data_IF_657321510843
#
_entry.id   IF_657321510843
#
_cell.length_a   1.000
_cell.length_b   1.000
_cell.length_c   1.000
_cell.angle_alpha   90.00
_cell.angle_beta   90.00
_cell.angle_gamma   90.00
#
_symmetry.space_group_name_H-M   'P 1'
#
loop_
_entity.id
_entity.type
_entity.pdbx_description
1 polymer ?
#
# COMPACT_ATOMS: atom_id res chain seq x y z
N UNK A 1 -14.13 -9.17 20.04
CA UNK A 1 -13.17 -11.03 19.47
C UNK A 1 -12.28 -10.34 21.05
N UNK A 2 -11.43 -12.02 20.83
CA UNK A 2 -10.43 -12.05 21.54
C UNK A 2 -9.15 -11.61 20.84
N UNK A 3 -9.13 -11.39 19.58
CA UNK A 3 -8.13 -10.76 18.88
C UNK A 3 -7.98 -9.32 18.94
N UNK A 4 -9.21 -8.99 19.33
CA UNK A 4 -8.91 -7.10 19.44
C UNK A 4 -9.44 -7.11 21.08
N UNK A 5 -9.19 -7.50 21.81
CA UNK A 5 -9.03 -7.71 23.28
C UNK A 5 -7.21 -7.54 23.16
N UNK A 6 -6.83 -8.98 22.88
CA UNK A 6 -5.30 -8.71 22.70
C UNK A 6 -4.39 -7.73 21.74
N UNK A 7 -5.42 -7.23 20.91
CA UNK A 7 -4.24 -6.32 20.20
C UNK A 7 -4.64 -4.71 20.82
N UNK A 8 -5.43 -4.67 21.77
CA UNK A 8 -5.65 -3.32 22.40
C UNK A 8 -5.67 -3.19 23.78
N UNK A 9 -4.76 -4.33 24.35
CA UNK A 9 -4.88 -4.69 25.92
C UNK A 9 -6.12 -4.55 26.60
N UNK A 10 -7.05 -3.69 26.55
CA UNK A 10 -8.45 -3.84 27.15
C UNK A 10 -8.90 -5.19 27.29
N UNK A 11 -9.68 -5.78 28.64
CA UNK A 11 -10.50 -6.71 29.09
C UNK A 11 -11.78 -6.32 27.99
N UNK A 12 -12.06 -7.83 28.12
CA UNK A 12 -13.72 -7.46 27.04
C UNK A 12 -14.91 -7.07 27.80
N UNK A 13 -14.59 -7.02 29.17
CA UNK A 13 -15.84 -6.24 30.23
C UNK A 13 -15.34 -4.81 30.09
N UNK A 14 -14.25 -4.36 29.73
CA UNK A 14 -14.11 -3.10 29.57
C UNK A 14 -14.93 -2.23 27.80
N UNK A 15 -14.31 -3.29 27.21
CA UNK A 15 -15.13 -2.95 25.31
C UNK A 15 -16.14 -2.91 25.36
N UNK A 16 -16.90 -4.09 25.84
CA UNK A 16 -18.35 -4.16 25.48
C UNK A 16 -19.41 -2.68 26.33
N UNK A 17 -18.68 -1.88 27.26
CA UNK A 17 -19.39 -0.54 27.94
C UNK A 17 -18.91 0.66 27.03
N UNK A 18 -18.07 0.69 26.30
CA UNK A 18 -17.73 1.43 25.12
C UNK A 18 -18.91 1.72 23.95
N UNK A 19 -19.00 2.75 23.47
CA UNK A 19 -19.72 2.79 22.28
C UNK A 19 -18.30 2.36 20.89
N UNK A 20 -19.68 2.16 20.03
CA UNK A 20 -18.71 1.40 18.66
C UNK A 20 -17.39 2.46 17.62
N UNK A 21 -17.75 3.94 17.85
CA UNK A 21 -16.50 4.65 18.07
C UNK A 21 -15.05 4.39 18.65
N UNK A 22 -15.02 3.49 19.33
CA UNK A 22 -13.83 3.23 20.05
C UNK A 22 -13.12 4.43 20.50
N UNK A 23 -13.67 5.61 21.04
CA UNK A 23 -12.97 7.20 21.38
C UNK A 23 -11.74 6.50 22.50
N UNK A 24 -12.15 5.35 23.09
CA UNK A 24 -10.82 4.97 24.13
C UNK A 24 -9.76 4.71 23.65
N UNK A 25 -9.78 4.42 22.52
CA UNK A 25 -8.47 4.30 21.81
C UNK A 25 -7.78 5.23 21.32
N UNK A 26 -8.63 6.62 21.39
CA UNK A 26 -7.61 7.68 20.80
C UNK A 26 -6.87 8.41 21.76
N UNK A 27 -5.54 9.04 21.18
CA UNK A 27 -5.14 9.74 21.64
C UNK A 27 -4.45 10.76 21.32
N UNK A 28 -3.08 11.32 21.55
CA UNK A 28 -2.41 12.57 20.93
C UNK A 28 -1.88 12.76 19.52
N UNK A 29 -1.67 11.86 18.98
CA UNK A 29 -1.38 11.66 17.58
C UNK A 29 -2.99 10.90 16.79
N UNK A 30 -3.99 11.14 16.90
CA UNK A 30 -5.23 10.57 16.48
C UNK A 30 -5.47 11.99 15.74
N UNK A 31 -5.28 12.05 14.72
CA UNK A 31 -5.70 13.21 13.81
C UNK A 31 -7.46 13.34 13.96
N UNK A 32 -7.91 14.64 14.63
CA UNK A 32 -9.37 15.32 14.98
C UNK A 32 -9.99 15.19 13.60
N UNK A 33 -9.57 15.32 12.24
CA UNK A 33 -10.37 15.04 11.11
C UNK A 33 -11.16 13.86 10.78
N UNK A 34 -10.15 12.47 11.27
CA UNK A 34 -10.38 11.27 11.20
C UNK A 34 -10.88 10.43 12.51
N UNK A 35 -11.39 11.77 13.69
CA UNK A 35 -12.03 11.34 14.78
C UNK A 35 -13.41 11.44 14.15
N UNK A 36 -13.85 12.55 13.67
CA UNK A 36 -14.63 13.40 13.25
C UNK A 36 -15.49 12.05 12.10
N UNK A 37 -14.57 11.85 11.44
CA UNK A 37 -14.92 10.80 10.09
C UNK A 37 -15.70 9.99 10.52
N UNK A 38 -14.71 8.92 11.66
CA UNK A 38 -15.35 8.10 12.55
C UNK A 38 -17.25 8.25 13.32
N UNK A 39 -17.38 9.31 13.80
CA UNK A 39 -18.36 9.27 14.08
C UNK A 39 -19.54 10.28 12.91
N UNK A 40 -18.80 10.50 11.89
CA UNK A 40 -19.94 10.99 11.19
C UNK A 40 -20.54 9.71 10.05
N UNK A 41 -19.28 8.89 9.47
CA UNK A 41 -20.02 7.30 9.43
C UNK A 41 -21.04 6.51 10.04
N UNK A 42 -20.69 6.73 11.49
CA UNK A 42 -21.77 6.15 12.55
C UNK A 42 -22.88 6.62 12.33
N UNK A 43 -23.29 7.64 12.30
CA UNK A 43 -24.24 8.76 12.45
C UNK A 43 -25.02 8.38 10.63
N UNK A 44 -24.31 8.92 10.20
CA UNK A 44 -24.99 8.68 8.61
C UNK A 44 -25.07 7.41 8.45
N UNK A 45 -24.80 5.85 9.11
CA UNK A 45 -24.94 4.65 8.53
C UNK A 45 -24.25 4.15 7.24
N UNK A 46 -22.81 4.92 7.14
CA UNK A 46 -22.25 4.85 5.72
C UNK A 46 -21.41 4.07 6.28
N UNK A 47 -20.65 2.89 5.03
CA UNK A 47 -19.31 2.95 5.13
C UNK A 47 -18.05 3.68 5.62
N UNK A 48 -16.59 3.12 5.92
CA UNK A 48 -16.21 4.03 6.36
C UNK A 48 -14.45 2.89 6.22
N UNK A 49 -13.69 3.47 5.99
CA UNK A 49 -12.59 2.58 5.80
C UNK A 49 -11.24 3.56 5.45
N UNK A 50 -10.67 3.65 6.71
CA UNK A 50 -8.70 4.54 7.34
C UNK A 50 -7.82 4.39 7.72
N UNK A 51 -7.02 4.80 7.83
CA UNK A 51 -5.97 4.16 8.57
C UNK A 51 -5.75 5.23 9.43
N UNK A 52 -5.63 5.18 10.82
CA UNK A 52 -5.56 6.02 11.79
C UNK A 52 -4.45 5.41 13.03
N UNK A 53 -3.93 6.69 14.26
CA UNK A 53 -2.97 6.09 15.05
C UNK A 53 -4.22 5.91 16.14
N UNK A 54 -3.96 4.96 16.93
CA UNK A 54 -4.84 4.43 17.88
C UNK A 54 -3.84 3.80 18.98
N UNK A 55 -3.98 4.32 20.13
CA UNK A 55 -3.48 3.92 21.70
C UNK A 55 -3.87 2.99 22.24
N UNK A 56 -3.17 1.69 22.48
CA UNK A 56 -3.69 0.55 23.65
C UNK A 56 -3.53 0.93 24.73
N UNK A 57 -3.99 0.74 25.77
CA UNK A 57 -4.24 0.59 26.91
C UNK A 57 -2.72 1.33 27.85
N UNK A 58 -1.64 0.37 27.43
CA UNK A 58 -0.76 0.63 28.38
C UNK A 58 0.19 1.93 27.74
N UNK A 59 -0.70 2.76 26.63
CA UNK A 59 -0.22 4.32 26.10
C UNK A 59 0.58 4.03 24.87
N UNK A 60 0.90 2.71 24.25
CA UNK A 60 1.97 2.56 22.54
C UNK A 60 0.70 2.67 21.66
N UNK A 61 1.45 3.61 21.00
CA UNK A 61 0.43 4.24 19.69
C UNK A 61 0.36 2.89 18.56
N UNK A 62 -0.32 2.38 17.84
CA UNK A 62 -0.20 1.46 16.69
C UNK A 62 -1.05 2.18 15.39
N UNK A 63 -0.56 1.94 14.34
CA UNK A 63 -1.73 2.32 13.14
C UNK A 63 -2.58 1.13 13.00
N UNK A 64 -3.59 1.41 12.64
CA UNK A 64 -4.85 0.95 13.06
C UNK A 64 -5.36 1.21 11.47
N UNK A 65 -5.85 -0.23 10.47
CA UNK A 65 -6.79 0.22 9.19
C UNK A 65 -7.73 -0.30 9.94
N UNK A 66 -8.96 0.91 10.14
CA UNK A 66 -10.13 0.43 10.71
C UNK A 66 -10.96 0.41 9.22
N UNK A 67 -12.07 -0.65 9.32
CA UNK A 67 -12.79 -0.42 8.82
C UNK A 67 -14.39 -1.35 9.29
N UNK A 68 -15.15 -0.06 8.81
CA UNK A 68 -17.04 -0.06 9.50
C UNK A 68 -17.31 -0.49 8.29
N UNK A 69 -18.27 -1.20 8.59
CA UNK A 69 -19.46 -1.82 7.59
C UNK A 69 -20.80 -1.63 8.46
N UNK A 70 -21.97 -0.88 8.05
CA UNK A 70 -23.20 -1.30 8.51
C UNK A 70 -24.03 -2.42 7.95
N UNK A 71 -24.36 -3.22 8.73
CA UNK A 71 -25.11 -4.57 8.57
C UNK A 71 -26.55 -4.09 8.39
N UNK A 72 -27.53 -4.11 7.42
CA UNK A 72 -29.13 -3.93 7.39
C UNK A 72 -29.93 -4.75 7.25
N UNK A 73 -30.91 -4.71 7.74
CA UNK A 73 -31.94 -5.78 7.02
C UNK A 73 -32.89 -5.72 5.98
N UNK A 74 -33.84 -6.78 6.41
CA UNK A 74 -34.61 -6.63 4.17
C UNK A 74 -35.83 -5.06 4.15
N UNK A 75 -35.36 -4.47 4.83
CA UNK A 75 -35.88 -3.23 4.74
C UNK A 75 -35.06 -2.11 4.49
N UNK A 76 -34.09 -2.26 4.25
CA UNK A 76 -32.58 -1.43 4.42
C UNK A 76 -32.14 -0.48 5.68
N UNK A 77 -32.93 -0.78 6.62
CA UNK A 77 -32.56 0.00 8.24
C UNK A 77 -30.98 -0.94 8.97
N UNK A 78 -30.32 0.10 9.11
CA UNK A 78 -28.81 -0.27 9.44
C UNK A 78 -29.56 -0.49 10.79
N UNK A 79 -28.75 -2.15 11.25
CA UNK A 79 -29.57 -3.01 12.62
C UNK A 79 -28.03 -3.04 13.63
N UNK A 80 -26.68 -3.31 12.60
CA UNK A 80 -25.68 -3.41 13.86
C UNK A 80 -24.32 -2.76 12.57
N UNK A 81 -23.43 -2.68 13.09
CA UNK A 81 -22.19 -2.25 12.72
C UNK A 81 -21.20 -3.45 12.62
N UNK A 82 -20.37 -3.79 11.87
CA UNK A 82 -19.60 -4.75 11.84
C UNK A 82 -17.83 -3.49 11.66
N UNK A 83 -16.88 -3.23 12.68
CA UNK A 83 -15.73 -2.57 13.16
C UNK A 83 -14.78 -3.37 13.19
N UNK A 84 -14.03 -4.14 11.86
CA UNK A 84 -12.34 -4.37 12.34
C UNK A 84 -11.43 -3.53 12.17
N UNK A 85 -10.60 -4.26 12.93
CA UNK A 85 -9.51 -3.43 13.61
C UNK A 85 -8.23 -3.96 13.23
N UNK A 86 -7.11 -3.29 12.61
CA UNK A 86 -6.12 -4.10 12.02
C UNK A 86 -4.84 -3.70 12.01
N UNK A 87 -3.76 -4.24 12.41
CA UNK A 87 -2.90 -3.36 12.87
C UNK A 87 -1.61 -4.00 11.81
N UNK A 88 -1.31 -2.31 11.09
CA UNK A 88 -0.77 -2.29 9.95
C UNK A 88 0.49 -1.19 10.43
N UNK A 89 0.80 -1.20 11.91
CA UNK A 89 1.73 -0.66 11.76
C UNK A 89 3.12 -1.36 11.82
N UNK A 90 3.04 -2.20 11.22
CA UNK A 90 4.56 -3.04 10.69
C UNK A 90 5.09 -3.06 9.08
N UNK A 91 3.95 -3.15 8.37
CA UNK A 91 3.85 -2.20 6.77
C UNK A 91 4.52 -0.95 6.94
N UNK A 92 3.73 -0.15 7.81
CA UNK A 92 4.09 1.69 7.56
C UNK A 92 5.41 1.61 8.03
N UNK A 93 5.95 1.12 9.20
CA UNK A 93 7.27 1.10 9.29
C UNK A 93 8.29 0.82 8.02
N UNK A 94 7.80 -0.24 7.51
CA UNK A 94 8.67 -0.76 6.41
C UNK A 94 8.55 -0.30 5.03
N UNK A 95 7.45 0.78 5.00
CA UNK A 95 7.19 1.52 4.02
C UNK A 95 7.73 2.96 4.03
N UNK A 96 8.03 3.63 5.04
CA UNK A 96 8.61 4.63 5.58
C UNK A 96 10.63 4.32 5.29
N UNK A 97 10.77 3.30 5.58
CA UNK A 97 11.93 2.54 5.35
C UNK A 97 12.62 2.46 3.95
N UNK A 98 11.98 2.30 3.31
CA UNK A 98 11.79 2.33 2.05
C UNK A 98 11.74 3.58 0.56
N UNK A 99 10.82 4.66 1.32
CA UNK A 99 10.93 5.57 1.38
C UNK A 99 12.80 6.76 1.63
N UNK A 100 12.91 6.32 2.19
CA UNK A 100 14.33 6.99 2.68
C UNK A 100 15.47 6.82 2.13
N UNK A 101 15.10 5.35 1.61
CA UNK A 101 16.33 4.96 0.58
C UNK A 101 16.39 5.48 -0.90
N UNK A 102 15.20 6.06 -1.49
CA UNK A 102 15.37 6.33 -2.54
C UNK A 102 15.54 8.02 -2.84
N UNK A 103 15.26 8.78 -1.73
CA UNK A 103 15.51 9.77 -1.77
C UNK A 103 17.06 10.47 -1.66
N UNK A 104 17.95 9.53 -1.60
CA UNK A 104 19.39 9.68 -1.54
C UNK A 104 20.36 9.44 -3.01
N UNK A 105 19.28 9.08 -4.14
CA UNK A 105 20.30 8.52 -5.52
C UNK A 105 19.57 9.32 -6.68
N UNK A 106 19.45 10.50 -6.31
CA UNK A 106 19.17 11.85 -7.41
C UNK A 106 20.99 12.40 -7.15
N UNK A 107 21.79 11.90 -8.12
CA UNK A 107 23.05 12.66 -8.83
C UNK A 107 22.59 13.90 -9.23
N UNK A 108 22.38 15.27 -9.11
CA UNK A 108 22.16 15.70 -9.90
C UNK A 108 23.75 16.99 -9.65
N UNK A 109 24.31 16.61 -10.60
CA UNK A 109 25.68 17.18 -10.59
C UNK A 109 25.57 18.79 -10.25
N UNK A 110 26.23 19.01 -9.55
CA UNK A 110 26.50 20.47 -8.57
C UNK A 110 27.14 20.88 -9.64
N UNK A 111 26.63 22.19 -10.21
CA UNK A 111 26.94 23.11 -11.18
C UNK A 111 28.00 23.69 -10.35
N UNK A 112 29.45 23.73 -10.78
CA UNK A 112 30.55 24.54 -10.44
C UNK A 112 30.82 25.94 -10.61
N UNK A 113 30.07 26.77 -10.12
CA UNK A 113 29.97 28.43 -10.27
C UNK A 113 31.66 28.75 -11.14
N UNK A 114 31.01 29.50 -11.63
CA UNK A 114 31.76 29.82 -12.91
C UNK A 114 33.41 30.72 -12.26
N UNK A 115 34.56 30.84 -13.11
CA UNK A 115 35.37 31.88 -13.02
C UNK A 115 36.13 32.18 -14.45
N UNK A 116 35.44 32.93 -14.70
CA UNK A 116 36.27 33.95 -16.17
C UNK A 116 37.08 32.92 -16.94
N UNK A 117 36.71 32.86 -18.39
CA UNK A 117 37.34 33.27 -19.53
C UNK A 117 38.80 32.53 -20.08
N UNK A 118 38.59 32.08 -21.43
CA UNK A 118 39.50 31.65 -22.58
C UNK A 118 39.94 30.45 -22.62
N UNK A 119 39.81 30.43 -24.15
CA UNK A 119 40.87 29.10 -25.07
C UNK A 119 40.39 27.98 -25.34
N UNK A 120 40.00 28.02 -26.61
CA UNK A 120 40.64 26.67 -27.64
C UNK A 120 39.96 25.37 -27.75
N UNK A 121 39.30 25.29 -28.92
CA UNK A 121 39.11 23.59 -29.72
C UNK A 121 38.16 22.25 -29.10
N UNK A 122 37.14 22.34 -29.20
CA UNK A 122 36.47 20.67 -29.57
C UNK A 122 37.26 19.93 -30.68
N UNK A 123 37.47 18.40 -30.10
CA UNK A 123 37.24 17.45 -31.26
C UNK A 123 36.20 16.31 -30.48
N UNK A 124 36.31 15.46 -31.06
CA UNK A 124 34.74 14.73 -31.57
C UNK A 124 33.64 13.58 -30.72
N UNK A 125 32.99 13.36 -30.65
CA UNK A 125 32.00 12.23 -30.94
C UNK A 125 32.50 10.97 -30.16
N UNK A 126 32.32 10.88 -28.73
CA UNK A 126 32.25 9.47 -28.61
C UNK A 126 30.64 9.13 -27.30
N UNK A 127 29.60 8.95 -28.02
CA UNK A 127 28.84 8.57 -27.63
C UNK A 127 28.89 7.35 -26.87
N UNK A 128 29.61 6.74 -26.34
CA UNK A 128 29.61 5.44 -25.27
C UNK A 128 28.42 5.02 -24.67
N UNK A 129 27.13 4.69 -25.36
CA UNK A 129 25.95 4.11 -24.89
C UNK A 129 26.14 4.20 -23.34
N UNK A 130 25.30 5.04 -22.78
CA UNK A 130 24.30 5.01 -21.87
C UNK A 130 23.52 3.61 -21.59
N UNK A 131 24.11 2.44 -21.64
CA UNK A 131 23.40 1.44 -21.56
C UNK A 131 22.08 1.62 -20.26
N UNK A 132 20.90 1.72 -20.63
CA UNK A 132 20.28 1.99 -19.40
C UNK A 132 19.79 0.28 -19.19
N UNK A 133 20.40 -0.03 -17.97
CA UNK A 133 20.14 -1.15 -17.43
C UNK A 133 18.26 -1.54 -17.00
N UNK A 134 17.61 -2.05 -18.20
CA UNK A 134 16.70 -2.40 -17.59
C UNK A 134 16.46 -3.18 -16.76
N UNK A 135 15.67 -2.78 -15.71
CA UNK A 135 15.29 -3.70 -14.46
C UNK A 135 14.10 -4.05 -14.35
N UNK A 136 14.04 -5.28 -14.56
CA UNK A 136 12.85 -6.72 -15.00
C UNK A 136 12.35 -6.58 -13.57
N UNK A 137 11.39 -5.75 -13.48
CA UNK A 137 10.38 -6.17 -12.08
C UNK A 137 9.42 -7.64 -12.82
N UNK A 138 9.87 -8.73 -11.82
CA UNK A 138 9.34 -9.99 -12.14
C UNK A 138 7.90 -9.45 -11.18
N UNK A 139 6.65 -9.28 -11.91
CA UNK A 139 5.17 -9.19 -11.17
C UNK A 139 4.99 -10.61 -10.52
N UNK A 140 3.99 -10.31 -9.38
CA UNK A 140 3.60 -12.00 -8.47
C UNK A 140 3.48 -12.99 -8.83
N UNK A 141 3.70 -13.66 -7.86
CA UNK A 141 2.67 -14.88 -7.94
C UNK A 141 3.05 -16.35 -7.78
N UNK A 142 3.69 -17.20 -7.49
CA UNK A 142 3.89 -18.20 -7.37
C UNK A 142 5.07 -18.97 -8.41
N UNK A 143 5.92 -19.06 -7.48
CA UNK A 143 6.62 -20.31 -7.47
C UNK A 143 6.80 -21.18 -6.21
N UNK A 144 6.38 -21.81 -6.19
CA UNK A 144 6.37 -23.29 -5.61
C UNK A 144 7.42 -24.39 -6.06
N UNK A 145 8.10 -24.25 -5.69
CA UNK A 145 9.58 -25.25 -6.34
C UNK A 145 9.34 -27.10 -6.36
N UNK A 146 8.55 -27.62 -6.94
CA UNK A 146 8.04 -29.25 -6.69
C UNK A 146 9.61 -29.59 -7.81
N UNK A 147 9.93 -30.53 -7.25
CA UNK A 147 11.15 -31.61 -7.18
C UNK A 147 11.32 -32.46 -8.94
N UNK A 148 12.35 -31.90 -9.58
CA UNK A 148 12.78 -32.54 -10.36
C UNK A 148 11.74 -32.14 -11.37
N UNK A 149 12.59 -32.51 -13.35
CA UNK A 149 13.42 -32.98 -13.78
C UNK A 149 13.97 -32.23 -14.90
N UNK A 150 14.92 -32.68 -15.94
CA UNK A 150 15.67 -32.12 -16.52
C UNK A 150 14.94 -31.88 -17.60
N UNK A 151 14.70 -31.17 -19.02
CA UNK A 151 14.01 -31.40 -20.46
C UNK A 151 14.93 -30.54 -21.32
N UNK A 152 15.87 -30.38 -22.42
CA UNK A 152 16.43 -29.43 -23.25
C UNK A 152 14.87 -28.93 -23.78
N UNK A 153 14.37 -28.04 -24.49
CA UNK A 153 13.94 -27.53 -25.61
C UNK A 153 14.86 -26.83 -26.17
N UNK A 154 15.03 -27.62 -27.50
CA UNK A 154 15.26 -26.85 -29.09
C UNK A 154 13.84 -25.91 -29.33
N UNK A 155 14.55 -24.73 -30.04
CA UNK A 155 13.67 -23.59 -30.79
C UNK A 155 14.16 -24.12 -31.96
N UNK A 156 12.23 -24.66 -32.43
CA UNK A 156 12.41 -24.58 -34.30
C UNK A 156 10.96 -23.35 -35.01
N UNK A 157 11.79 -23.16 -35.49
CA UNK A 157 10.95 -21.64 -36.12
C UNK A 157 9.57 -22.30 -37.13
N UNK A 158 8.23 -21.40 -37.04
CA UNK A 158 7.73 -21.15 -38.18
C UNK A 158 6.76 -19.85 -38.28
N UNK A 159 7.17 -19.19 -39.22
CA UNK A 159 6.88 -17.84 -39.61
C UNK A 159 5.12 -18.05 -40.03
N UNK A 160 3.87 -17.81 -39.68
CA UNK A 160 3.13 -16.76 -41.07
C UNK A 160 1.68 -16.23 -40.11
N UNK A 161 1.86 -15.01 -41.21
CA UNK A 161 0.99 -14.24 -40.74
C UNK A 161 0.13 -13.97 -41.64
N UNK A 162 -1.76 -14.24 -41.87
CA UNK A 162 -2.32 -13.53 -42.87
C UNK A 162 -3.49 -14.76 -42.57
N UNK A 163 -4.94 -13.84 -42.72
CA UNK A 163 -4.90 -12.75 -42.95
C UNK A 163 -6.65 -13.14 -42.58
N UNK A 164 -7.82 -12.00 -41.92
CA UNK A 164 -8.72 -11.86 -42.52
C UNK A 164 -9.92 -12.86 -42.35
N UNK A 165 -11.22 -12.64 -41.80
CA UNK A 165 -12.35 -11.42 -41.33
C UNK A 165 -13.57 -11.98 -41.49
N UNK A 166 -14.66 -10.86 -41.08
CA UNK A 166 -15.90 -10.51 -41.00
C UNK A 166 -17.51 -11.93 -41.10
N UNK A 167 -17.79 -11.64 -40.11
CA UNK A 167 -19.45 -12.18 -40.11
C UNK A 167 -20.22 -13.50 -40.23
N UNK A 168 -21.28 -13.72 -39.43
CA UNK A 168 -22.34 -13.36 -39.04
C UNK A 168 -23.05 -13.98 -37.96
N UNK A 169 -24.35 -13.07 -37.53
CA UNK A 169 -25.06 -14.00 -36.30
C UNK A 169 -25.85 -15.30 -37.13
N UNK A 170 -26.36 -16.30 -36.60
CA UNK A 170 -27.34 -16.70 -35.98
C UNK A 170 -27.10 -17.55 -34.92
#
# INVERSE_FOLDING_TARGET
SDGFCELTGFARAQIMQKGCACSFLFGVDTIPELKKQIEDSLSSKSELKIEVIFYKKNGSPFWCLLDIVPITNEKHEVVLFLASHKDITRTKMAEMENQVKYDYDTDEPMEPTSPSEEDGCLPPNNYQRRRSRAVLYQLSGHYRRSVTVKSKLKLNNVSNLSALSYDCLD
#
